data_IF_535724446301
#
_entry.id   IF_535724446301
#
_cell.length_a   1.000
_cell.length_b   1.000
_cell.length_c   1.000
_cell.angle_alpha   90.00
_cell.angle_beta   90.00
_cell.angle_gamma   90.00
#
_symmetry.space_group_name_H-M   'P 1'
#
loop_
_entity.id
_entity.type
_entity.pdbx_description
1 polymer ?
#
# COMPACT_ATOMS: atom_id res chain seq x y z
N UNK A 1 16.08 -3.48 -13.25
CA UNK A 1 16.68 -2.97 -11.56
C UNK A 1 15.63 -3.31 -10.66
N UNK A 2 15.89 -3.85 -9.62
CA UNK A 2 15.16 -4.95 -8.99
C UNK A 2 13.59 -4.58 -8.64
N UNK A 3 12.34 -4.94 -9.13
CA UNK A 3 11.35 -4.49 -9.01
C UNK A 3 10.40 -5.00 -7.65
N UNK A 4 11.19 -6.01 -6.93
CA UNK A 4 10.84 -6.60 -5.61
C UNK A 4 11.10 -5.28 -4.41
N UNK A 5 12.36 -4.19 -4.19
CA UNK A 5 12.56 -3.40 -3.02
C UNK A 5 11.56 -2.62 -3.24
N UNK A 6 10.95 -2.05 -4.40
CA UNK A 6 9.81 -0.90 -4.15
C UNK A 6 8.45 -1.65 -3.90
N UNK A 7 8.18 -2.59 -3.93
CA UNK A 7 6.73 -2.84 -3.67
C UNK A 7 6.97 -3.58 -1.74
N UNK A 8 7.78 -3.79 -1.49
CA UNK A 8 8.55 -4.32 -0.20
C UNK A 8 8.47 -2.89 0.82
N UNK A 9 9.20 -1.90 0.41
CA UNK A 9 8.77 -0.52 0.67
C UNK A 9 7.70 0.08 0.79
N UNK A 10 6.42 -0.02 -0.28
CA UNK A 10 5.56 0.14 -0.20
C UNK A 10 4.11 -0.69 0.92
N UNK A 11 4.21 -1.79 0.74
CA UNK A 11 3.91 -2.56 1.87
C UNK A 11 4.02 -2.38 3.02
N UNK A 12 5.39 -1.64 3.40
CA UNK A 12 5.77 -1.41 4.74
C UNK A 12 5.55 -0.50 5.07
N UNK A 13 5.26 1.21 4.43
CA UNK A 13 4.38 2.01 4.46
C UNK A 13 3.50 1.86 4.95
N UNK A 14 2.01 1.27 4.08
CA UNK A 14 0.80 1.38 3.91
C UNK A 14 0.63 0.39 5.65
N UNK A 15 1.72 -1.04 6.02
CA UNK A 15 1.61 -1.40 7.01
C UNK A 15 1.44 -0.83 8.28
N UNK A 16 2.51 0.67 8.13
CA UNK A 16 2.83 1.18 9.23
C UNK A 16 1.96 2.59 9.55
N UNK A 17 0.74 2.52 8.15
CA UNK A 17 0.30 3.34 8.28
C UNK A 17 -1.20 3.35 9.28
N UNK A 18 -1.21 4.48 9.89
CA UNK A 18 -2.63 4.50 11.03
C UNK A 18 -3.80 4.05 10.43
N UNK A 19 -4.14 4.96 8.65
CA UNK A 19 -5.19 4.45 8.68
C UNK A 19 -5.40 3.52 7.84
N UNK A 20 -5.03 2.56 7.72
CA UNK A 20 -5.21 1.20 7.57
C UNK A 20 -6.04 -0.17 8.21
N UNK A 21 -6.85 -0.36 7.16
CA UNK A 21 -8.24 -1.22 8.03
C UNK A 21 -7.29 -2.73 8.13
N UNK A 22 -7.26 -2.95 9.09
CA UNK A 22 -6.51 -4.26 9.20
C UNK A 22 -7.69 -5.21 9.86
N UNK A 23 -8.14 -5.56 9.10
CA UNK A 23 -9.19 -6.72 9.23
C UNK A 23 -8.76 -8.20 9.68
N UNK A 24 -9.55 -9.16 10.06
CA UNK A 24 -9.15 -10.35 10.15
C UNK A 24 -8.91 -10.84 8.78
N UNK A 25 -9.12 -10.99 7.77
CA UNK A 25 -8.71 -11.24 6.43
C UNK A 25 -8.41 -10.46 5.22
N UNK A 26 -8.68 -9.27 5.25
CA UNK A 26 -8.43 -7.81 4.19
C UNK A 26 -7.75 -6.67 4.86
N UNK A 27 -6.29 -6.55 4.28
CA UNK A 27 -5.98 -5.19 4.47
C UNK A 27 -6.24 -4.20 3.34
N UNK A 28 -7.33 -3.48 3.64
CA UNK A 28 -7.38 -2.02 2.88
C UNK A 28 -7.22 -0.86 3.31
N UNK A 29 -7.24 0.52 2.79
CA UNK A 29 -6.49 1.22 2.91
C UNK A 29 -8.13 2.36 3.01
N UNK A 30 -8.56 3.53 4.24
CA UNK A 30 -9.30 3.77 4.88
C UNK A 30 -9.65 4.77 3.79
N UNK A 31 -8.69 5.28 3.06
CA UNK A 31 -9.19 6.52 2.07
C UNK A 31 -8.70 6.36 0.90
N UNK A 32 -8.13 5.64 0.38
CA UNK A 32 -9.07 4.61 -0.83
C UNK A 32 -10.07 3.78 -1.16
N UNK A 33 -9.80 2.95 -0.05
CA UNK A 33 -10.82 1.78 -0.03
C UNK A 33 -9.68 0.67 -0.78
N UNK A 34 -8.47 0.81 -1.23
CA UNK A 34 -8.04 -0.12 -1.78
C UNK A 34 -7.25 -1.06 -1.15
N UNK A 35 -6.96 -2.33 -2.43
CA UNK A 35 -5.95 -3.77 -1.78
C UNK A 35 -5.02 -3.08 -1.22
N UNK A 36 -4.33 -3.22 -0.34
CA UNK A 36 -2.46 -2.48 -0.60
C UNK A 36 -1.76 -3.28 -1.04
N UNK A 37 -1.94 -5.11 -0.60
CA UNK A 37 -1.35 -6.12 -1.44
C UNK A 37 -1.39 -5.86 -3.32
N UNK A 38 -2.33 -5.76 -3.82
CA UNK A 38 -2.84 -4.86 -4.76
C UNK A 38 -2.27 -4.18 -5.93
N UNK A 39 -2.49 -2.64 -4.41
CA UNK A 39 -1.75 -1.29 -5.24
C UNK A 39 -0.91 -1.33 -5.06
N UNK A 40 0.18 -1.71 -4.17
CA UNK A 40 1.69 -1.45 -3.95
C UNK A 40 2.11 -2.60 -5.27
N UNK A 41 1.46 -3.11 -5.72
CA UNK A 41 1.60 -3.98 -7.37
C UNK A 41 2.25 -3.25 -8.55
N UNK A 42 0.78 -2.34 -8.80
CA UNK A 42 0.84 -1.13 -9.62
C UNK A 42 1.75 -0.13 -9.46
N UNK A 43 2.89 -0.31 -10.38
CA UNK A 43 3.54 0.71 -10.70
C UNK A 43 3.44 2.29 -10.94
N UNK A 44 2.13 2.37 -12.13
CA UNK A 44 1.70 3.50 -11.84
C UNK A 44 0.71 4.11 -10.78
N UNK A 45 -0.06 3.52 -10.05
CA UNK A 45 -0.05 4.11 -8.61
C UNK A 45 0.51 4.45 -7.83
N UNK A 46 -0.28 5.85 -7.33
CA UNK A 46 0.51 6.19 -6.10
C UNK A 46 -0.34 6.22 -5.14
N UNK A 47 0.30 6.72 -3.59
CA UNK A 47 -0.70 6.87 -2.39
C UNK A 47 -1.56 8.12 -2.55
N UNK A 48 -3.13 7.84 -2.49
CA UNK A 48 -3.87 9.12 -2.25
C UNK A 48 -3.14 10.06 -1.61
N UNK A 49 -2.46 10.15 -0.56
CA UNK A 49 -2.06 10.80 0.42
C UNK A 49 -0.01 11.15 0.59
N UNK A 50 -0.25 10.57 -0.83
CA UNK A 50 1.31 10.71 -0.99
C UNK A 50 2.36 10.41 0.02
N UNK A 51 2.12 8.92 0.52
CA UNK A 51 3.25 8.51 1.49
C UNK A 51 4.33 7.72 0.78
N UNK A 52 3.89 7.29 -0.59
CA UNK A 52 4.85 6.68 -1.35
C UNK A 52 4.15 7.15 -3.02
N UNK A 53 5.33 6.84 -3.97
CA UNK A 53 5.39 7.30 -5.38
C UNK A 53 4.95 6.22 -6.19
#
# INVERSE_FOLDING_TARGET
>A
MNEKKDLDLRLEICFACPLLLKGFLLERCSVCGCFVRLKTKLKYESCPIKKWM
#
